data_IF_493002408828
#
_entry.id   IF_493002408828
#
_cell.length_a   1.000
_cell.length_b   1.000
_cell.length_c   1.000
_cell.angle_alpha   90.00
_cell.angle_beta   90.00
_cell.angle_gamma   90.00
#
_symmetry.space_group_name_H-M   'P 1'
#
loop_
_entity.id
_entity.type
_entity.pdbx_description
1 polymer ?
#
# COMPACT_ATOMS: atom_id res chain seq x y z
N UNK A 1 -59.05 -69.77 -9.84
CA UNK A 1 -57.59 -68.97 -9.93
C UNK A 1 -56.81 -69.28 -11.25
N UNK A 2 -57.30 -70.69 -11.42
CA UNK A 2 -56.01 -71.08 -12.30
C UNK A 2 -56.10 -70.95 -14.00
N UNK A 3 -57.35 -70.65 -14.43
CA UNK A 3 -57.83 -70.42 -15.30
C UNK A 3 -56.87 -68.95 -16.22
N UNK A 4 -57.02 -68.20 -15.30
CA UNK A 4 -56.07 -66.85 -15.74
C UNK A 4 -55.29 -67.04 -16.32
N UNK A 5 -54.21 -68.16 -15.57
CA UNK A 5 -52.56 -68.16 -15.71
C UNK A 5 -53.05 -69.03 -16.87
N UNK A 6 -53.91 -70.29 -17.47
CA UNK A 6 -53.97 -70.47 -18.69
C UNK A 6 -54.27 -70.05 -19.75
N UNK A 7 -55.27 -69.08 -19.51
CA UNK A 7 -55.40 -67.86 -20.51
C UNK A 7 -54.29 -67.04 -21.31
N UNK A 8 -53.83 -66.91 -20.18
CA UNK A 8 -52.43 -65.61 -20.48
C UNK A 8 -51.25 -66.38 -20.95
N UNK A 9 -51.06 -67.66 -20.83
CA UNK A 9 -49.80 -68.56 -20.99
C UNK A 9 -50.19 -69.05 -22.51
N UNK A 10 -51.88 -69.13 -23.17
CA UNK A 10 -52.15 -69.30 -24.53
C UNK A 10 -52.12 -68.73 -25.09
N UNK A 11 -52.31 -66.81 -24.57
CA UNK A 11 -52.24 -65.56 -25.27
C UNK A 11 -50.50 -65.35 -25.85
N UNK A 12 -49.53 -65.46 -24.81
CA UNK A 12 -48.44 -65.64 -25.18
C UNK A 12 -48.28 -65.90 -26.38
N UNK A 13 -48.34 -67.16 -26.51
CA UNK A 13 -47.49 -68.27 -27.44
C UNK A 13 -48.51 -67.12 -28.44
N UNK A 14 -49.62 -66.61 -29.08
CA UNK A 14 -50.04 -66.05 -30.06
C UNK A 14 -49.83 -64.77 -30.50
N UNK A 15 -49.27 -64.19 -29.17
CA UNK A 15 -48.57 -62.42 -29.38
C UNK A 15 -46.70 -62.57 -30.46
N UNK A 16 -47.08 -62.24 -31.37
CA UNK A 16 -45.26 -62.36 -32.13
C UNK A 16 -44.72 -61.35 -31.00
N UNK A 17 -43.92 -61.00 -30.32
CA UNK A 17 -43.24 -59.61 -29.68
C UNK A 17 -42.01 -59.30 -30.68
N UNK A 18 -41.70 -58.29 -30.99
CA UNK A 18 -41.33 -57.31 -31.73
C UNK A 18 -39.38 -57.57 -30.88
N UNK A 19 -38.54 -57.75 -31.78
CA UNK A 19 -37.06 -57.67 -30.75
C UNK A 19 -37.12 -56.68 -30.39
N UNK A 20 -36.71 -57.16 -28.95
CA UNK A 20 -36.23 -55.91 -27.95
C UNK A 20 -34.85 -54.50 -28.69
N UNK A 21 -35.94 -53.45 -29.02
CA UNK A 21 -34.94 -52.13 -29.54
C UNK A 21 -33.44 -52.16 -28.57
N UNK A 22 -32.34 -51.93 -29.23
CA UNK A 22 -30.82 -51.98 -28.94
C UNK A 22 -31.44 -51.01 -28.20
N UNK A 23 -31.52 -50.65 -26.91
CA UNK A 23 -31.83 -49.30 -25.94
C UNK A 23 -30.32 -48.84 -25.27
N UNK A 24 -29.61 -49.61 -25.45
CA UNK A 24 -28.40 -49.78 -24.80
C UNK A 24 -27.13 -48.98 -26.03
N UNK A 25 -27.66 -48.76 -27.72
CA UNK A 25 -26.99 -48.16 -28.57
C UNK A 25 -27.62 -46.57 -28.39
N UNK A 26 -28.92 -46.54 -28.21
CA UNK A 26 -29.19 -45.44 -28.05
C UNK A 26 -29.03 -44.45 -27.07
N UNK A 27 -28.65 -45.01 -25.72
CA UNK A 27 -28.41 -43.92 -24.77
C UNK A 27 -26.87 -43.42 -24.64
N UNK A 28 -25.87 -44.33 -25.72
CA UNK A 28 -24.39 -44.33 -25.74
C UNK A 28 -24.17 -43.01 -26.24
N UNK A 29 -25.64 -42.67 -27.52
CA UNK A 29 -25.42 -41.42 -28.23
C UNK A 29 -25.42 -39.93 -27.94
N UNK A 30 -25.92 -39.97 -26.19
CA UNK A 30 -25.79 -38.88 -25.26
C UNK A 30 -24.45 -38.81 -24.68
N UNK A 31 -23.64 -37.99 -25.57
CA UNK A 31 -22.36 -37.94 -24.88
C UNK A 31 -22.57 -36.74 -23.89
N UNK A 32 -22.25 -37.16 -22.22
CA UNK A 32 -22.28 -35.82 -21.18
C UNK A 32 -21.19 -34.90 -21.59
N UNK A 33 -21.98 -33.55 -21.70
CA UNK A 33 -20.81 -33.04 -22.02
C UNK A 33 -19.36 -32.91 -20.88
N UNK A 34 -18.38 -33.32 -20.86
CA UNK A 34 -17.32 -33.55 -19.89
C UNK A 34 -17.44 -33.06 -19.43
N UNK A 35 -17.77 -33.50 -17.77
CA UNK A 35 -17.38 -32.63 -16.45
C UNK A 35 -16.49 -31.52 -16.71
N UNK A 36 -15.24 -32.08 -17.41
CA UNK A 36 -13.95 -31.02 -17.75
C UNK A 36 -14.19 -30.24 -18.04
N UNK A 37 -15.11 -30.17 -19.72
CA UNK A 37 -15.12 -28.83 -20.34
C UNK A 37 -16.22 -27.89 -19.61
N UNK A 38 -17.29 -28.70 -18.64
CA UNK A 38 -17.95 -27.90 -18.21
C UNK A 38 -17.37 -26.74 -16.93
N UNK A 39 -16.30 -27.49 -15.94
CA UNK A 39 -15.01 -27.29 -15.62
C UNK A 39 -14.68 -25.74 -15.99
N UNK A 40 -14.01 -26.25 -17.00
CA UNK A 40 -13.32 -24.80 -17.79
C UNK A 40 -14.03 -24.19 -18.46
N UNK A 41 -15.01 -24.11 -18.51
CA UNK A 41 -16.08 -22.72 -18.97
C UNK A 41 -16.37 -22.62 -17.47
N UNK A 42 -16.45 -23.26 -16.42
CA UNK A 42 -17.02 -22.24 -15.13
C UNK A 42 -15.37 -21.31 -14.84
N UNK A 43 -14.14 -21.99 -14.63
CA UNK A 43 -12.75 -21.76 -14.76
C UNK A 43 -12.81 -20.03 -15.26
N UNK A 44 -13.30 -20.40 -16.63
CA UNK A 44 -12.94 -19.03 -17.74
C UNK A 44 -13.94 -18.40 -17.48
N UNK A 45 -14.94 -18.53 -17.18
CA UNK A 45 -16.10 -17.47 -16.61
C UNK A 45 -15.80 -16.89 -15.30
N UNK A 46 -15.26 -17.41 -14.49
CA UNK A 46 -14.53 -17.08 -13.15
C UNK A 46 -13.34 -15.96 -12.86
N UNK A 47 -12.55 -16.86 -14.31
CA UNK A 47 -11.43 -15.43 -14.20
C UNK A 47 -11.37 -14.27 -15.55
N UNK A 48 -12.59 -14.34 -15.72
CA UNK A 48 -13.20 -13.35 -16.77
C UNK A 48 -13.83 -12.19 -15.69
N UNK A 49 -14.44 -12.64 -14.77
CA UNK A 49 -15.34 -11.80 -13.63
C UNK A 49 -14.15 -11.36 -12.73
N UNK A 50 -13.00 -12.40 -11.95
CA UNK A 50 -11.99 -11.16 -11.73
C UNK A 50 -11.04 -10.13 -12.07
N UNK A 51 -10.68 -10.99 -13.92
CA UNK A 51 -10.07 -9.82 -14.52
C UNK A 51 -10.96 -8.57 -14.35
N UNK A 52 -12.36 -8.51 -14.65
CA UNK A 52 -13.64 -7.43 -14.92
C UNK A 52 -13.35 -6.65 -13.53
N UNK A 53 -13.55 -7.41 -12.40
CA UNK A 53 -13.45 -6.54 -11.07
C UNK A 53 -12.02 -5.65 -10.86
N UNK A 54 -11.27 -6.58 -11.13
CA UNK A 54 -9.60 -5.85 -11.28
C UNK A 54 -9.74 -4.76 -11.87
N UNK A 55 -10.60 -4.50 -13.60
CA UNK A 55 -10.52 -3.61 -14.17
C UNK A 55 -11.14 -2.46 -13.35
N UNK A 56 -12.39 -3.09 -13.27
CA UNK A 56 -13.15 -2.01 -12.68
C UNK A 56 -12.68 -1.53 -10.78
N UNK A 57 -12.03 -2.07 -10.66
CA UNK A 57 -11.16 -1.50 -9.49
C UNK A 57 -10.24 -0.60 -9.63
N UNK A 58 -9.40 -0.87 -11.18
CA UNK A 58 -7.74 0.03 -11.52
C UNK A 58 -8.65 1.10 -12.43
N UNK A 59 -9.81 0.83 -12.99
CA UNK A 59 -10.05 2.11 -13.57
C UNK A 59 -11.14 3.08 -12.76
N UNK A 60 -11.69 2.43 -11.71
CA UNK A 60 -12.49 3.51 -10.41
C UNK A 60 -11.73 4.55 -10.11
N UNK A 61 -12.23 5.90 -10.06
CA UNK A 61 -11.71 7.28 -8.95
C UNK A 61 -11.82 6.48 -7.60
N UNK A 62 -12.59 5.96 -7.05
CA UNK A 62 -13.43 5.42 -5.89
C UNK A 62 -12.00 4.24 -4.98
N UNK A 63 -11.62 3.25 -6.02
CA UNK A 63 -10.88 2.83 -5.33
C UNK A 63 -9.30 3.14 -5.01
N UNK A 64 -9.06 4.37 -6.49
CA UNK A 64 -8.17 4.60 -6.19
C UNK A 64 -8.03 5.60 -4.85
N UNK A 65 -8.63 6.12 -4.51
CA UNK A 65 -9.29 7.14 -3.45
C UNK A 65 -9.46 6.06 -2.05
N UNK A 66 -9.38 4.96 -2.45
CA UNK A 66 -9.27 3.92 -1.35
C UNK A 66 -7.99 3.67 -1.17
N UNK A 67 -7.24 3.52 -2.01
CA UNK A 67 -5.75 3.07 -2.08
C UNK A 67 -5.18 4.70 -1.45
N UNK A 68 -5.58 5.56 -1.52
CA UNK A 68 -4.75 6.52 -0.93
C UNK A 68 -5.02 7.07 0.31
N UNK A 69 -6.11 6.79 0.76
CA UNK A 69 -6.69 6.13 2.26
C UNK A 69 -5.74 5.25 2.87
N UNK A 70 -5.23 4.02 2.30
CA UNK A 70 -4.42 3.07 3.11
C UNK A 70 -2.85 3.86 3.09
N UNK A 71 -2.22 4.55 2.14
CA UNK A 71 -1.14 5.73 2.23
C UNK A 71 -0.73 6.69 2.81
N UNK A 72 -1.92 7.06 3.78
CA UNK A 72 -2.19 8.44 4.39
C UNK A 72 -1.60 7.86 5.58
N UNK A 73 -0.67 8.53 5.74
CA UNK A 73 -0.23 8.61 7.35
C UNK A 73 0.28 9.98 7.44
N UNK A 74 -0.69 10.75 8.75
CA UNK A 74 -0.39 12.20 8.94
C UNK A 74 -0.44 13.09 7.83
N UNK A 75 -0.18 13.65 7.35
CA UNK A 75 0.69 14.68 6.44
C UNK A 75 0.91 13.93 5.01
N UNK A 76 1.33 13.27 4.83
CA UNK A 76 1.80 12.32 3.81
C UNK A 76 1.44 11.75 2.71
N UNK A 77 0.85 12.18 1.71
CA UNK A 77 0.14 11.42 0.91
C UNK A 77 1.00 10.93 -0.17
N UNK A 78 1.13 9.51 -0.30
CA UNK A 78 2.20 8.86 -1.44
C UNK A 78 1.02 8.77 -2.80
N UNK A 79 1.77 9.24 -3.60
CA UNK A 79 1.59 9.34 -5.09
C UNK A 79 2.36 8.51 -6.00
N UNK A 80 1.98 7.33 -6.77
CA UNK A 80 2.54 6.76 -7.53
C UNK A 80 2.50 7.27 -9.05
N UNK A 81 3.57 7.87 -9.54
CA UNK A 81 3.31 8.48 -10.68
C UNK A 81 4.19 7.26 -11.72
N UNK A 82 3.37 7.35 -12.88
CA UNK A 82 4.00 6.37 -14.07
C UNK A 82 5.82 6.30 -14.50
N UNK A 83 5.69 8.45 -14.68
CA UNK A 83 6.93 8.59 -14.58
C UNK A 83 7.31 9.59 -13.81
N UNK A 84 8.66 9.36 -13.36
CA UNK A 84 9.27 10.70 -12.61
C UNK A 84 9.53 11.39 -13.40
N UNK A 85 9.25 12.39 -12.83
CA UNK A 85 9.34 13.55 -13.41
C UNK A 85 11.25 14.62 -13.45
N UNK A 86 11.38 14.22 -14.40
CA UNK A 86 13.03 14.86 -14.93
C UNK A 86 13.85 15.33 -13.51
N UNK A 87 14.83 14.19 -13.16
CA UNK A 87 15.88 14.83 -12.12
C UNK A 87 16.68 15.78 -12.58
N UNK A 88 16.19 17.19 -12.08
CA UNK A 88 17.18 18.12 -11.79
C UNK A 88 18.11 17.79 -10.51
N UNK A 89 19.12 18.10 -11.07
CA UNK A 89 19.97 17.51 -10.02
C UNK A 89 19.91 18.81 -8.64
N UNK A 90 18.64 18.97 -7.62
CA UNK A 90 18.73 19.40 -6.86
C UNK A 90 19.79 18.98 -5.72
N UNK A 91 20.82 19.38 -5.56
CA UNK A 91 21.61 19.96 -4.44
C UNK A 91 20.46 20.38 -3.61
N UNK A 92 19.97 20.73 -2.58
CA UNK A 92 19.07 21.47 -1.65
C UNK A 92 18.04 20.46 -0.65
N UNK A 93 19.00 20.07 0.36
CA UNK A 93 18.42 20.13 1.69
C UNK A 93 18.30 21.24 2.44
N UNK A 94 18.32 22.66 2.11
CA UNK A 94 18.59 23.68 3.65
C UNK A 94 17.33 23.14 4.40
N UNK A 95 17.22 22.31 5.74
CA UNK A 95 16.36 22.17 6.85
C UNK A 95 15.81 23.21 7.06
N UNK A 96 15.78 24.78 6.71
CA UNK A 96 15.70 26.02 7.40
C UNK A 96 16.81 26.59 7.72
N UNK A 97 16.84 27.54 8.54
CA UNK A 97 17.92 27.82 9.36
C UNK A 97 18.23 27.54 10.76
N UNK A 98 19.58 26.48 11.27
CA UNK A 98 20.09 26.54 12.27
C UNK A 98 19.73 27.34 13.29
N UNK A 99 19.08 26.25 14.37
CA UNK A 99 18.50 27.31 15.68
C UNK A 99 18.83 26.30 16.83
N UNK A 100 18.24 26.63 18.21
CA UNK A 100 18.86 26.19 19.15
C UNK A 100 17.19 25.11 19.14
N UNK A 101 17.31 23.55 19.93
CA UNK A 101 16.23 23.19 20.02
C UNK A 101 15.05 24.23 21.16
N UNK A 102 15.43 25.50 21.86
CA UNK A 102 14.51 25.61 22.32
C UNK A 102 14.11 26.83 21.47
N UNK A 103 14.37 27.58 20.98
CA UNK A 103 14.03 28.24 19.59
C UNK A 103 12.87 27.58 18.92
N UNK A 104 13.40 26.27 18.36
CA UNK A 104 12.36 25.71 17.52
C UNK A 104 10.83 25.51 18.38
N UNK A 105 11.22 24.89 19.67
CA UNK A 105 10.27 24.48 20.64
C UNK A 105 9.28 25.74 20.64
N UNK A 106 9.98 26.87 20.69
CA UNK A 106 8.86 28.55 21.01
C UNK A 106 7.90 28.55 19.81
N UNK A 107 8.34 28.11 18.39
CA UNK A 107 7.96 28.91 17.41
C UNK A 107 6.73 27.65 16.43
N UNK A 108 7.21 26.13 16.99
CA UNK A 108 6.26 25.19 16.30
C UNK A 108 5.17 25.44 17.42
N UNK A 109 3.86 24.50 17.33
CA UNK A 109 2.85 24.56 17.65
C UNK A 109 2.71 23.15 18.45
N UNK A 110 3.59 22.37 18.95
CA UNK A 110 3.41 21.18 18.94
C UNK A 110 4.90 20.97 19.47
N UNK A 111 4.52 19.56 20.54
CA UNK A 111 5.83 19.53 20.87
C UNK A 111 7.11 18.56 20.41
N UNK A 112 8.15 18.98 20.26
CA UNK A 112 9.26 18.80 19.47
C UNK A 112 10.13 16.77 20.31
N UNK A 113 10.03 16.18 19.83
CA UNK A 113 9.95 14.87 19.85
C UNK A 113 11.49 14.25 19.94
N UNK A 114 11.97 13.92 20.50
CA UNK A 114 13.54 12.96 20.80
C UNK A 114 13.24 11.65 21.07
N UNK A 115 14.50 11.05 20.26
CA UNK A 115 14.39 9.70 20.87
C UNK A 115 15.50 9.76 21.97
N UNK A 116 14.83 8.86 22.94
CA UNK A 116 14.98 9.31 24.56
C UNK A 116 16.37 8.29 24.89
N UNK A 117 16.70 7.18 23.90
CA UNK A 117 17.32 6.10 24.00
C UNK A 117 18.13 5.07 23.11
N UNK A 118 17.49 5.84 21.97
CA UNK A 118 18.25 5.01 20.57
C UNK A 118 19.69 5.59 20.19
N UNK A 119 19.66 7.08 20.18
CA UNK A 119 21.04 7.06 19.96
C UNK A 119 21.90 7.61 20.89
N UNK A 120 21.82 7.73 22.12
CA UNK A 120 22.52 8.32 23.51
C UNK A 120 22.85 9.58 23.21
N UNK A 121 22.36 10.58 22.48
CA UNK A 121 23.18 11.74 21.99
C UNK A 121 22.09 12.62 21.75
N UNK A 122 22.25 14.16 22.54
CA UNK A 122 21.32 15.51 21.12
C UNK A 122 21.76 15.38 20.18
N UNK A 123 21.04 15.73 18.95
CA UNK A 123 21.74 16.26 17.88
C UNK A 123 22.39 17.08 17.77
N UNK A 124 23.08 16.92 16.59
CA UNK A 124 24.51 17.82 16.56
C UNK A 124 23.45 19.25 15.95
N UNK A 125 23.10 19.43 15.22
CA UNK A 125 22.06 20.31 14.88
C UNK A 125 20.80 20.30 14.92
N UNK A 126 19.70 21.69 14.90
CA UNK A 126 18.55 21.26 14.84
C UNK A 126 18.57 22.53 13.79
N UNK A 127 17.52 22.25 12.60
CA UNK A 127 17.09 22.75 12.05
C UNK A 127 15.37 23.49 12.08
N UNK A 128 15.11 24.87 11.48
CA UNK A 128 13.62 25.03 11.42
C UNK A 128 13.30 25.55 9.81
N UNK A 129 12.46 25.40 9.49
CA UNK A 129 11.72 26.10 8.12
C UNK A 129 10.89 26.70 8.42
N UNK A 130 11.05 27.64 8.87
CA UNK A 130 9.67 28.50 9.01
C UNK A 130 8.80 28.79 7.93
N UNK A 131 9.59 28.98 6.35
CA UNK A 131 9.17 29.04 4.92
C UNK A 131 7.79 28.08 4.84
N UNK A 132 8.44 26.44 5.04
CA UNK A 132 7.42 25.12 5.14
C UNK A 132 6.37 24.95 6.22
N UNK A 133 6.09 26.48 6.81
CA UNK A 133 5.48 26.55 7.89
C UNK A 133 5.38 25.95 9.62
N UNK A 134 6.81 25.44 9.37
CA UNK A 134 7.53 25.26 10.95
C UNK A 134 7.88 23.81 10.99
N UNK A 135 8.87 23.05 10.12
CA UNK A 135 9.23 21.81 9.74
C UNK A 135 10.37 21.66 10.87
N UNK A 136 10.93 20.68 11.99
CA UNK A 136 11.88 21.31 12.76
C UNK A 136 12.34 19.67 11.77
N UNK A 137 13.78 19.93 11.56
CA UNK A 137 14.58 18.52 11.64
C UNK A 137 15.99 18.47 12.65
N UNK A 138 15.97 17.42 12.73
CA UNK A 138 17.15 17.12 14.41
C UNK A 138 18.23 15.94 13.70
N UNK A 139 19.42 16.69 13.54
CA UNK A 139 20.46 15.73 12.38
C UNK A 139 21.09 15.20 13.80
N UNK A 140 21.64 14.09 13.78
CA UNK A 140 22.35 13.37 14.45
C UNK A 140 23.69 13.30 13.25
N UNK A 141 24.97 12.94 13.98
CA UNK A 141 25.87 13.25 13.06
C UNK A 141 27.35 12.46 13.57
N UNK A 142 28.31 11.72 12.66
CA UNK A 142 29.50 11.56 12.80
C UNK A 142 30.00 10.29 12.24
N UNK A 143 28.91 8.90 12.27
CA UNK A 143 29.47 7.76 11.94
C UNK A 143 28.23 7.58 11.34
N UNK A 144 26.81 7.29 11.56
CA UNK A 144 26.09 7.51 10.29
C UNK A 144 25.45 8.81 10.64
N UNK A 145 24.78 9.35 9.34
CA UNK A 145 23.93 10.62 9.29
C UNK A 145 22.51 10.28 9.73
N UNK A 146 21.68 10.43 10.62
CA UNK A 146 20.27 10.67 11.28
C UNK A 146 19.73 11.78 11.06
N UNK A 147 18.51 11.83 10.41
CA UNK A 147 17.67 13.29 10.29
C UNK A 147 15.96 12.55 10.78
N UNK A 148 15.65 13.09 12.18
CA UNK A 148 14.38 13.03 12.33
C UNK A 148 14.08 14.34 12.06
N UNK A 149 12.49 14.54 11.19
CA UNK A 149 12.04 15.50 10.65
C UNK A 149 10.35 15.40 11.42
N UNK A 150 9.97 16.77 11.69
CA UNK A 150 8.94 16.43 12.63
C UNK A 150 7.85 17.98 11.66
N UNK A 151 6.61 17.50 12.00
CA UNK A 151 5.72 18.41 11.81
C UNK A 151 4.17 17.97 11.75
N UNK A 152 3.03 18.96 12.20
CA UNK A 152 2.19 19.16 11.98
C UNK A 152 1.28 18.45 11.09
N UNK A 153 0.42 17.44 11.68
CA UNK A 153 -0.47 16.99 10.72
C UNK A 153 -1.44 17.20 10.26
N UNK A 154 -2.10 17.18 9.11
CA UNK A 154 -2.81 18.21 8.49
C UNK A 154 -3.10 19.11 7.89
N UNK A 155 -1.74 19.74 7.61
CA UNK A 155 -1.66 20.84 7.16
C UNK A 155 -1.51 20.01 5.40
N UNK A 156 -2.53 20.26 4.42
CA UNK A 156 -2.27 19.35 3.45
C UNK A 156 -1.07 20.26 2.60
N UNK A 157 -0.35 18.95 2.47
CA UNK A 157 0.66 19.53 0.87
C UNK A 157 2.18 19.35 1.74
N UNK A 158 2.45 18.60 3.02
CA UNK A 158 3.81 19.00 3.26
C UNK A 158 4.81 17.57 2.83
N UNK A 159 4.01 16.34 2.45
CA UNK A 159 4.62 15.68 1.82
C UNK A 159 4.23 14.79 0.73
N UNK A 160 4.09 15.47 -0.20
CA UNK A 160 3.46 14.46 -0.98
C UNK A 160 5.26 13.78 -1.82
N UNK A 161 4.50 12.65 -1.47
CA UNK A 161 6.16 11.36 -1.73
C UNK A 161 5.22 10.82 -3.87
N UNK A 162 6.40 11.33 -4.05
CA UNK A 162 6.03 10.70 -5.55
C UNK A 162 7.13 9.40 -5.88
N UNK A 163 6.07 8.05 -5.87
CA UNK A 163 7.05 7.28 -5.90
C UNK A 163 7.52 6.77 -7.31
N UNK A 164 8.47 6.64 -7.71
CA UNK A 164 9.25 5.68 -9.30
C UNK A 164 8.87 4.67 -9.12
N UNK A 165 8.81 3.76 -9.95
CA UNK A 165 8.20 2.12 -10.15
C UNK A 165 8.67 1.42 -9.43
N UNK A 166 10.30 1.73 -9.27
CA UNK A 166 11.63 1.11 -8.25
C UNK A 166 11.24 1.63 -7.01
N UNK A 167 10.22 1.06 -6.29
CA UNK A 167 10.31 1.85 -4.87
C UNK A 167 9.24 1.11 -3.89
N UNK A 168 10.06 0.44 -2.93
CA UNK A 168 9.15 -0.28 -2.03
C UNK A 168 8.08 0.79 -0.91
N UNK A 169 6.55 0.46 -0.57
CA UNK A 169 6.62 1.16 0.70
C UNK A 169 5.75 -0.18 1.43
N UNK A 170 6.15 -0.39 2.17
CA UNK A 170 5.48 -1.31 3.17
C UNK A 170 4.46 -0.61 4.44
N UNK A 171 3.46 -1.04 4.58
CA UNK A 171 2.96 -0.50 6.20
C UNK A 171 3.53 -1.22 7.17
N UNK A 172 3.95 -0.31 8.19
CA UNK A 172 4.59 -1.11 9.64
C UNK A 172 4.07 -0.42 11.17
N UNK A 173 4.11 -1.17 11.79
CA UNK A 173 3.53 -0.52 13.22
C UNK A 173 4.70 -0.10 14.09
N UNK A 174 4.60 1.11 14.68
CA UNK A 174 5.52 1.82 15.65
C UNK A 174 4.93 1.99 16.89
N UNK A 175 5.12 1.22 17.66
CA UNK A 175 4.27 0.97 18.84
C UNK A 175 3.45 1.14 18.81
N UNK A 176 2.01 0.22 18.22
CA UNK A 176 0.55 0.44 17.91
C UNK A 176 0.16 1.93 16.73
N UNK A 177 1.36 2.70 16.13
CA UNK A 177 0.92 3.55 15.35
C UNK A 177 0.96 2.95 14.11
N UNK A 178 0.14 3.37 13.28
CA UNK A 178 0.58 2.96 11.57
C UNK A 178 1.14 3.95 11.12
N UNK A 179 2.52 3.50 10.65
CA UNK A 179 3.46 3.90 9.72
C UNK A 179 3.88 3.54 8.21
N UNK A 180 4.56 3.71 7.94
CA UNK A 180 5.09 3.49 5.87
C UNK A 180 6.68 3.00 5.93
N UNK A 181 7.44 2.15 5.87
CA UNK A 181 8.44 2.27 5.52
C UNK A 181 8.79 1.98 3.82
N UNK A 182 9.32 3.47 3.38
CA UNK A 182 9.90 3.31 2.24
C UNK A 182 11.04 3.06 1.71
N UNK A 183 11.34 2.27 0.86
CA UNK A 183 13.03 1.72 0.24
C UNK A 183 12.91 2.24 -1.20
N UNK A 184 13.94 2.43 -1.93
CA UNK A 184 14.62 2.20 -3.27
C UNK A 184 14.77 3.40 -3.91
N UNK A 185 14.70 3.79 -5.22
CA UNK A 185 15.12 4.58 -5.99
C UNK A 185 14.50 6.38 -5.48
N UNK A 186 15.12 7.56 -6.24
CA UNK A 186 15.23 8.76 -5.53
C UNK A 186 13.55 8.91 -5.30
N UNK A 187 13.64 10.03 -4.64
CA UNK A 187 12.35 10.32 -4.03
C UNK A 187 12.43 11.92 -4.21
N UNK A 188 11.11 12.24 -5.17
CA UNK A 188 10.66 13.99 -4.71
C UNK A 188 9.45 14.06 -3.71
N UNK A 189 10.50 15.33 -2.37
CA UNK A 189 9.76 15.60 -1.62
C UNK A 189 8.99 17.20 -1.82
N UNK A 190 7.81 16.75 -2.32
CA UNK A 190 6.64 18.20 -2.48
C UNK A 190 6.15 18.92 -0.94
N UNK A 191 6.78 20.53 -0.62
CA UNK A 191 6.35 21.32 0.37
C UNK A 191 5.70 22.06 0.26
N UNK A 192 4.41 22.10 1.00
CA UNK A 192 3.28 23.63 0.30
C UNK A 192 4.12 24.21 1.85
N UNK A 193 3.82 25.80 1.12
CA UNK A 193 3.79 27.03 1.94
C UNK A 193 2.74 26.85 2.54
N UNK A 194 2.36 27.47 3.84
CA UNK A 194 0.52 27.24 4.53
C UNK A 194 -0.68 28.40 3.50
N UNK A 195 0.32 29.62 2.60
CA UNK A 195 -0.76 30.39 2.29
C UNK A 195 0.25 30.54 0.66
N UNK A 196 1.47 29.61 0.68
CA UNK A 196 2.53 29.90 -0.78
C UNK A 196 1.95 28.92 -2.02
N UNK A 197 2.98 29.05 -3.04
CA UNK A 197 2.69 27.93 -4.23
C UNK A 197 3.85 26.61 -3.32
N UNK A 198 3.31 25.63 -4.20
CA UNK A 198 4.24 24.43 -3.75
C UNK A 198 5.67 24.70 -4.04
N UNK A 199 6.51 24.61 -3.14
CA UNK A 199 7.74 24.21 -3.02
C UNK A 199 8.60 22.64 -3.31
N UNK A 200 8.73 22.29 -4.59
CA UNK A 200 9.31 20.91 -5.15
C UNK A 200 10.83 20.86 -4.85
N UNK A 201 11.25 20.26 -4.09
CA UNK A 201 12.40 20.25 -3.49
C UNK A 201 12.54 18.26 -3.65
N UNK A 202 13.28 17.76 -4.13
CA UNK A 202 13.87 16.88 -5.43
C UNK A 202 14.71 16.32 -3.78
N UNK A 203 14.50 15.16 -3.26
CA UNK A 203 15.50 15.13 -2.21
C UNK A 203 16.51 13.34 -2.24
N UNK A 204 17.02 13.23 -2.69
CA UNK A 204 17.86 11.81 -2.43
C UNK A 204 18.44 11.24 -0.80
N UNK A 205 17.55 10.70 -1.45
CA UNK A 205 18.26 9.69 0.54
C UNK A 205 18.47 8.46 -0.06
N UNK A 206 19.20 8.49 0.86
CA UNK A 206 20.24 7.67 0.77
C UNK A 206 19.93 6.19 1.84
N UNK A 207 19.40 5.25 1.83
CA UNK A 207 19.05 4.38 2.16
C UNK A 207 17.02 4.50 2.90
N UNK A 208 16.28 3.44 3.35
CA UNK A 208 14.80 3.43 3.73
C UNK A 208 14.62 5.26 4.69
N UNK A 209 13.42 5.21 4.63
CA UNK A 209 12.86 5.96 5.12
C UNK A 209 11.62 5.53 5.91
N UNK A 210 11.38 5.84 7.27
CA UNK A 210 10.36 5.44 8.03
C UNK A 210 9.50 6.94 7.92
N UNK A 211 8.44 6.68 8.12
CA UNK A 211 6.87 7.77 8.11
C UNK A 211 5.96 7.35 9.34
N UNK A 212 5.53 8.14 9.83
CA UNK A 212 4.39 7.52 11.20
C UNK A 212 4.00 8.79 11.72
N UNK A 213 2.70 8.44 12.17
CA UNK A 213 2.13 9.95 12.38
C UNK A 213 1.71 9.77 14.65
N UNK A 214 1.83 10.55 15.06
CA UNK A 214 1.75 10.44 16.78
C UNK A 214 1.27 11.64 17.18
N UNK A 215 -0.13 11.91 17.46
CA UNK A 215 -0.50 13.12 18.90
C UNK A 215 -0.58 14.52 17.73
N UNK A 216 -1.12 14.02 16.62
CA UNK A 216 -0.82 15.24 14.93
C UNK A 216 0.20 15.94 14.94
N UNK A 217 1.27 15.30 14.90
CA UNK A 217 2.50 15.14 14.04
C UNK A 217 3.18 13.95 13.88
N UNK A 218 3.40 14.79 12.33
CA UNK A 218 4.08 13.79 11.20
C UNK A 218 5.09 13.56 11.48
N UNK A 219 6.12 12.35 11.52
CA UNK A 219 7.73 12.16 11.54
C UNK A 219 8.11 11.34 10.23
N UNK A 220 9.29 11.64 10.11
CA UNK A 220 9.89 11.50 9.35
C UNK A 220 11.10 11.10 9.66
N UNK A 221 11.83 9.80 9.58
CA UNK A 221 13.34 9.29 10.13
C UNK A 221 13.81 9.15 8.71
N UNK A 222 15.11 9.36 8.14
CA UNK A 222 15.62 9.34 7.03
C UNK A 222 17.23 9.02 8.03
N UNK A 223 17.77 8.03 6.71
CA UNK A 223 19.17 7.92 7.41
C UNK A 223 19.87 6.74 6.48
N UNK A 224 21.27 6.23 6.76
CA UNK A 224 21.72 5.06 6.54
C UNK A 224 21.49 4.19 7.66
N UNK A 225 20.12 3.85 7.54
CA UNK A 225 19.10 2.66 8.73
C UNK A 225 18.86 1.85 8.00
N UNK A 226 18.79 0.45 8.03
CA UNK A 226 17.77 -0.40 8.28
C UNK A 226 16.41 -0.57 8.71
N UNK A 227 15.63 -0.85 8.42
CA UNK A 227 14.24 -0.83 8.67
C UNK A 227 13.68 -1.10 10.00
N UNK A 228 14.38 -2.02 10.95
CA UNK A 228 14.49 -2.50 12.05
C UNK A 228 15.67 -1.59 13.33
N UNK A 229 16.60 -0.89 12.48
CA UNK A 229 16.96 -0.22 13.19
C UNK A 229 16.02 1.38 13.52
N UNK A 230 15.74 1.90 12.40
CA UNK A 230 14.44 2.76 11.86
C UNK A 230 13.49 2.53 13.17
N UNK A 231 12.64 1.40 13.06
CA UNK A 231 11.67 0.74 13.83
C UNK A 231 12.12 1.43 15.21
N UNK A 232 13.53 0.51 15.72
CA UNK A 232 13.68 0.25 17.21
C UNK A 232 13.99 1.66 17.66
N UNK A 233 14.63 2.98 17.00
CA UNK A 233 14.53 4.30 16.93
C UNK A 233 13.20 5.04 17.32
N UNK A 234 12.34 4.95 16.30
CA UNK A 234 10.91 5.23 16.47
C UNK A 234 10.43 5.01 17.32
N UNK A 235 10.14 3.34 18.08
CA UNK A 235 9.64 3.34 19.24
C UNK A 235 9.83 3.81 20.74
N UNK A 236 11.15 4.65 20.47
CA UNK A 236 12.01 5.62 22.14
C UNK A 236 11.48 7.37 21.42
N UNK A 237 11.12 7.39 20.34
CA UNK A 237 10.49 8.57 20.08
C UNK A 237 9.33 9.63 20.83
N UNK A 238 9.57 10.06 21.42
CA UNK A 238 8.41 10.74 22.83
C UNK A 238 8.68 12.61 22.62
#
# INVERSE_FOLDING_TARGET
MNDLHATLTALAEEIEFPPTPELLAAISRERPVSRRARRMRVAIVLVAIAAGIAAGLALSPGARSAFRALFRVGSVEIVRLDEAPPTAAARLVPFGRPVSLDEASRFVPFRIRLPRTATGRPPATVYLDRAGGGIVSLVWCCERRIVLTEVVSGVPGLLEKTVGPATLIEPVDVAGRRGLWVEGADHVVRVAAPDGPWLERTVRVRGGVLIWASDGVTLRLEGDVSKAEALAIARHVR
#
